data_IF_829165211086
#
_entry.id   IF_829165211086
#
_cell.length_a   1.000
_cell.length_b   1.000
_cell.length_c   1.000
_cell.angle_alpha   90.00
_cell.angle_beta   90.00
_cell.angle_gamma   90.00
#
_symmetry.space_group_name_H-M   'P 1'
#
loop_
_entity.id
_entity.type
_entity.pdbx_description
1 polymer ?
#
# COMPACT_ATOMS: atom_id res chain seq x y z
N UNK A 1 -35.94 3.42 5.05
CA UNK A 1 -34.72 2.99 3.69
C UNK A 1 -34.66 1.94 3.58
N UNK A 2 -34.85 1.89 2.40
CA UNK A 2 -35.45 0.24 1.56
C UNK A 2 -34.17 -0.38 0.68
N UNK A 3 -34.02 -1.62 1.35
CA UNK A 3 -32.95 -2.34 0.66
C UNK A 3 -31.88 -1.80 -0.71
N UNK A 4 -33.01 -1.50 -1.69
CA UNK A 4 -32.04 -0.75 -2.64
C UNK A 4 -31.55 0.63 -2.80
N UNK A 5 -32.03 1.48 -2.15
CA UNK A 5 -31.31 2.90 -1.32
C UNK A 5 -30.25 2.49 -0.32
N UNK A 6 -29.78 1.40 0.34
CA UNK A 6 -28.88 1.30 0.74
C UNK A 6 -27.50 0.50 -0.20
N UNK A 7 -27.49 -0.32 -1.01
CA UNK A 7 -27.02 -1.04 -1.99
C UNK A 7 -26.46 0.48 -3.07
N UNK A 8 -27.65 1.50 -3.60
CA UNK A 8 -26.82 2.15 -4.49
C UNK A 8 -26.26 3.30 -3.44
N UNK A 9 -26.77 4.03 -1.70
CA UNK A 9 -25.55 4.20 -1.51
C UNK A 9 -23.79 3.60 -1.33
N UNK A 10 -24.12 2.49 -1.11
CA UNK A 10 -22.66 1.32 -1.02
C UNK A 10 -22.00 1.61 -2.75
N UNK A 11 -23.13 1.49 -3.46
CA UNK A 11 -22.29 1.61 -4.99
C UNK A 11 -21.85 2.82 -5.20
N UNK A 12 -22.55 3.77 -5.16
CA UNK A 12 -22.31 5.05 -5.18
C UNK A 12 -20.55 5.90 -4.30
N UNK A 13 -20.65 5.31 -3.21
CA UNK A 13 -19.61 5.41 -2.11
C UNK A 13 -18.02 4.41 -2.58
N UNK A 14 -18.40 3.56 -3.07
CA UNK A 14 -17.31 2.65 -3.80
C UNK A 14 -16.86 3.14 -4.65
N UNK A 15 -17.48 3.42 -5.66
CA UNK A 15 -17.43 4.26 -7.24
C UNK A 15 -16.57 5.58 -6.57
N UNK A 16 -17.24 6.43 -5.79
CA UNK A 16 -16.34 8.04 -5.45
C UNK A 16 -14.79 7.62 -4.94
N UNK A 17 -15.04 6.32 -3.63
CA UNK A 17 -13.21 6.02 -3.19
C UNK A 17 -12.34 5.80 -4.21
N UNK A 18 -12.70 4.71 -5.25
CA UNK A 18 -12.52 4.50 -6.64
C UNK A 18 -11.87 5.29 -7.52
N UNK A 19 -12.78 6.41 -7.63
CA UNK A 19 -12.17 7.54 -8.62
C UNK A 19 -10.66 8.39 -7.85
N UNK A 20 -11.17 8.35 -6.53
CA UNK A 20 -10.17 9.33 -5.66
C UNK A 20 -9.10 8.36 -5.90
N UNK A 21 -9.22 7.33 -5.37
CA UNK A 21 -7.70 6.48 -5.41
C UNK A 21 -6.76 6.62 -6.89
N UNK A 22 -7.71 6.59 -7.79
CA UNK A 22 -7.51 6.95 -9.18
C UNK A 22 -6.45 7.83 -9.32
N UNK A 23 -7.34 8.87 -8.98
CA UNK A 23 -6.91 10.38 -9.15
C UNK A 23 -5.50 10.97 -8.24
N UNK A 24 -5.58 10.11 -6.93
CA UNK A 24 -4.29 10.05 -6.25
C UNK A 24 -2.99 9.11 -6.79
N UNK A 25 -3.45 7.90 -7.03
CA UNK A 25 -2.08 7.03 -8.06
C UNK A 25 -2.20 8.03 -9.36
N UNK A 26 -2.90 8.45 -9.80
CA UNK A 26 -2.06 9.31 -11.08
C UNK A 26 -1.48 10.80 -10.80
N UNK A 27 -1.70 11.31 -9.51
CA UNK A 27 -0.76 12.26 -9.06
C UNK A 27 0.61 12.39 -8.87
N UNK A 28 0.02 11.26 -7.75
CA UNK A 28 1.49 10.51 -7.44
C UNK A 28 2.35 9.79 -8.52
N UNK A 29 1.81 9.02 -9.40
CA UNK A 29 2.71 8.46 -10.58
C UNK A 29 3.24 9.66 -11.29
N UNK A 30 2.57 11.07 -11.69
CA UNK A 30 2.66 11.99 -11.80
C UNK A 30 4.03 12.69 -11.82
N UNK A 31 4.20 13.14 -10.22
CA UNK A 31 5.14 13.50 -9.30
C UNK A 31 6.55 12.30 -9.97
N UNK A 32 6.15 11.42 -9.17
CA UNK A 32 7.70 10.16 -9.37
C UNK A 32 7.93 9.90 -10.66
N UNK A 33 7.03 10.54 -11.74
CA UNK A 33 7.79 10.58 -13.44
C UNK A 33 8.58 11.46 -13.37
N UNK A 34 8.42 12.83 -12.64
CA UNK A 34 8.72 14.36 -12.84
C UNK A 34 10.46 14.14 -12.64
N UNK A 35 10.75 13.38 -11.14
CA UNK A 35 11.40 13.52 -10.65
C UNK A 35 12.44 12.59 -10.98
N UNK A 36 12.15 11.54 -11.34
CA UNK A 36 12.69 10.10 -12.20
C UNK A 36 13.42 10.85 -13.72
N UNK A 37 13.11 12.30 -14.09
CA UNK A 37 13.75 12.72 -15.28
C UNK A 37 14.51 14.00 -14.71
N UNK A 38 14.46 14.50 -13.42
CA UNK A 38 15.19 15.06 -12.80
C UNK A 38 16.56 15.03 -12.39
N UNK A 39 16.63 13.35 -12.55
CA UNK A 39 17.94 12.63 -11.84
C UNK A 39 17.97 12.56 -10.38
N UNK A 40 16.68 12.80 -9.74
CA UNK A 40 16.65 12.51 -8.00
C UNK A 40 15.82 11.18 -8.02
N UNK A 41 16.81 10.03 -8.08
CA UNK A 41 16.11 9.06 -8.21
C UNK A 41 15.70 8.34 -6.87
N UNK A 42 16.92 9.06 -5.73
CA UNK A 42 16.41 8.26 -4.68
C UNK A 42 15.13 9.41 -3.98
N UNK A 43 14.36 10.15 -4.53
CA UNK A 43 13.11 11.01 -3.88
C UNK A 43 12.26 9.97 -4.92
N UNK A 44 12.32 10.13 -6.02
CA UNK A 44 11.53 9.34 -6.63
C UNK A 44 11.37 8.13 -5.99
N UNK A 45 12.20 7.20 -6.06
CA UNK A 45 12.00 5.94 -5.37
C UNK A 45 10.96 5.59 -3.75
N UNK A 46 11.26 6.91 -3.22
CA UNK A 46 11.25 7.00 -1.91
C UNK A 46 9.39 7.92 -2.26
N UNK A 47 9.04 8.42 -3.14
CA UNK A 47 7.73 8.71 -3.61
C UNK A 47 6.77 7.16 -3.42
N UNK A 48 7.76 6.32 -4.68
CA UNK A 48 6.91 5.18 -4.91
C UNK A 48 6.79 4.34 -4.09
N UNK A 49 7.67 4.42 -3.09
CA UNK A 49 7.69 3.39 -2.10
C UNK A 49 6.89 3.67 -1.47
N UNK A 50 6.85 4.74 -0.53
CA UNK A 50 6.21 5.76 0.54
C UNK A 50 5.02 6.38 0.30
N UNK A 51 5.09 6.87 -0.74
CA UNK A 51 3.32 7.53 -1.06
C UNK A 51 2.36 6.97 -2.05
N UNK A 52 2.76 5.84 -3.29
CA UNK A 52 2.15 5.52 -4.15
C UNK A 52 1.27 4.46 -3.24
N UNK A 53 2.06 3.18 -2.71
CA UNK A 53 1.00 1.94 -2.55
C UNK A 53 0.57 2.15 -1.00
N UNK A 54 0.93 3.32 -0.03
CA UNK A 54 0.72 3.37 0.81
C UNK A 54 -0.90 4.29 1.16
N UNK A 55 -0.78 5.23 0.51
CA UNK A 55 -2.16 6.22 0.38
C UNK A 55 -3.27 5.58 -0.27
N UNK A 56 -3.10 4.70 -1.63
CA UNK A 56 -4.06 4.29 -2.62
C UNK A 56 -4.78 3.04 -1.03
N UNK A 57 -4.17 2.39 -0.28
CA UNK A 57 -4.80 1.52 0.31
C UNK A 57 -5.63 1.96 1.49
N UNK A 58 -4.98 3.64 2.01
CA UNK A 58 -5.48 4.38 3.16
C UNK A 58 -6.91 5.09 2.57
N UNK A 59 -6.86 5.07 1.72
CA UNK A 59 -7.93 5.26 0.95
C UNK A 59 -9.48 4.90 1.13
N UNK A 60 -8.55 3.26 0.46
CA UNK A 60 -9.81 2.00 -0.04
C UNK A 60 -10.66 1.51 1.60
N UNK A 61 -9.37 1.64 3.00
CA UNK A 61 -9.65 1.51 4.20
C UNK A 61 -10.80 2.69 4.63
N UNK A 62 -10.45 3.86 4.66
CA UNK A 62 -11.04 4.92 5.13
C UNK A 62 -12.65 5.31 4.60
N UNK A 63 -12.74 4.93 3.01
CA UNK A 63 -13.96 5.34 2.33
C UNK A 63 -15.18 3.66 2.99
N UNK A 64 -14.01 2.20 3.08
CA UNK A 64 -14.91 1.48 3.01
C UNK A 64 -15.58 1.45 4.84
N UNK A 65 -14.87 2.15 5.55
CA UNK A 65 -15.12 2.35 7.31
C UNK A 65 -16.29 3.09 6.98
N UNK A 66 -15.84 4.42 6.89
CA UNK A 66 -17.06 5.45 6.21
C UNK A 66 -18.38 4.93 5.61
N UNK A 67 -18.28 3.98 4.64
CA UNK A 67 -19.43 3.41 4.27
C UNK A 67 -20.17 2.46 4.97
N UNK A 68 -19.58 1.59 6.14
CA UNK A 68 -20.10 0.87 6.58
C UNK A 68 -20.80 2.01 8.06
N UNK A 69 -19.94 2.82 8.71
CA UNK A 69 -20.53 3.16 9.46
C UNK A 69 -21.95 4.30 8.86
N UNK A 70 -21.95 4.38 7.57
CA UNK A 70 -23.31 5.38 7.54
C UNK A 70 -24.14 3.87 7.11
N UNK A 71 -23.89 3.02 7.10
CA UNK A 71 -25.21 2.00 6.69
C UNK A 71 -25.89 1.50 7.46
N UNK A 72 -25.00 1.73 8.78
CA UNK A 72 -25.78 0.91 10.20
C UNK A 72 -25.15 2.00 11.18
N UNK A 73 -26.07 2.37 12.09
CA UNK A 73 -26.22 3.36 12.94
C UNK A 73 -25.87 2.89 14.37
N UNK A 74 -25.92 1.39 14.65
CA UNK A 74 -25.92 0.59 15.93
C UNK A 74 -24.89 0.89 17.11
N UNK A 75 -24.76 1.09 18.05
CA UNK A 75 -23.54 1.42 18.70
C UNK A 75 -22.63 0.23 18.56
N UNK A 76 -22.94 -1.22 18.86
CA UNK A 76 -22.44 -2.48 18.82
C UNK A 76 -21.39 -2.16 16.86
N UNK A 77 -22.73 -1.95 15.94
CA UNK A 77 -21.52 -2.36 14.93
C UNK A 77 -20.82 -1.10 14.79
N UNK A 78 -21.09 0.50 15.20
CA UNK A 78 -20.17 1.33 14.75
C UNK A 78 -18.72 0.40 15.78
N UNK A 79 -19.23 0.39 16.97
CA UNK A 79 -17.46 0.04 17.85
C UNK A 79 -16.90 -1.21 17.20
N UNK A 80 -17.64 -2.12 16.77
CA UNK A 80 -16.56 -3.51 15.41
C UNK A 80 -16.15 -2.88 14.44
N UNK A 81 -16.91 -2.26 13.50
CA UNK A 81 -16.21 -1.36 12.50
C UNK A 81 -15.08 -0.21 12.93
N UNK A 82 -14.99 0.53 14.03
CA UNK A 82 -13.87 1.06 14.39
C UNK A 82 -13.27 0.47 14.58
N UNK A 83 -13.29 -1.09 15.28
CA UNK A 83 -12.14 -1.90 16.05
C UNK A 83 -11.23 -2.51 14.73
N UNK A 84 -12.09 -2.95 13.73
CA UNK A 84 -11.77 -3.40 12.15
C UNK A 84 -10.86 -2.46 12.04
N UNK A 85 -11.24 -0.91 11.67
CA UNK A 85 -10.41 -0.13 10.89
C UNK A 85 -8.47 0.23 11.98
N UNK A 86 -8.74 0.11 13.44
CA UNK A 86 -7.76 0.03 14.26
C UNK A 86 -6.92 -1.32 14.00
N UNK A 87 -7.60 -2.48 13.71
CA UNK A 87 -6.57 -3.46 13.38
C UNK A 87 -6.31 -3.49 12.54
N UNK A 88 -6.63 -3.10 11.07
CA UNK A 88 -6.03 -3.35 10.26
C UNK A 88 -4.71 -1.75 9.89
N UNK A 89 -5.41 -1.23 10.40
CA UNK A 89 -4.28 -0.13 10.62
C UNK A 89 -3.09 -0.36 11.25
N UNK A 90 -3.26 -0.95 12.38
CA UNK A 90 -2.19 -1.96 13.36
C UNK A 90 -1.43 -2.68 12.34
N UNK A 91 -2.37 -3.41 11.74
CA UNK A 91 -1.16 -4.85 10.75
C UNK A 91 -0.42 -4.26 10.12
N UNK A 92 -0.61 -2.92 9.08
CA UNK A 92 -0.33 -2.10 8.05
C UNK A 92 1.12 -1.81 8.97
N UNK A 93 0.69 -0.95 9.81
CA UNK A 93 1.99 -0.36 10.32
C UNK A 93 3.17 -1.31 11.32
N UNK A 94 2.81 -2.46 11.59
CA UNK A 94 4.08 -3.70 11.66
C UNK A 94 4.18 -3.80 10.68
N UNK A 95 3.74 -4.27 9.36
CA UNK A 95 4.37 -4.64 8.11
C UNK A 95 5.15 -3.44 7.84
N UNK A 96 5.01 -2.58 7.93
CA UNK A 96 5.88 -1.46 7.40
C UNK A 96 7.42 -1.45 7.81
N UNK A 97 6.82 -1.56 9.55
CA UNK A 97 8.26 -2.07 10.29
C UNK A 97 9.09 -2.89 10.37
N UNK A 98 8.48 -4.02 10.07
CA UNK A 98 9.22 -5.38 9.40
C UNK A 98 9.97 -5.44 8.33
N UNK A 99 9.46 -4.51 7.47
CA UNK A 99 10.15 -4.09 6.02
C UNK A 99 11.03 -3.39 5.74
N UNK A 100 10.98 -2.24 6.88
CA UNK A 100 12.22 -1.31 7.42
C UNK A 100 13.18 -2.41 8.12
N UNK A 101 12.85 -3.29 8.78
CA UNK A 101 14.04 -3.94 9.36
C UNK A 101 14.76 -5.06 8.58
N UNK A 102 13.77 -5.03 7.59
CA UNK A 102 14.36 -6.23 6.22
C UNK A 102 15.53 -5.74 5.50
N UNK A 103 15.00 -4.52 5.45
CA UNK A 103 16.12 -3.56 4.50
C UNK A 103 17.20 -2.93 5.15
N UNK A 104 17.23 -2.78 6.28
CA UNK A 104 18.55 -2.80 7.58
C UNK A 104 19.64 -3.60 7.43
N UNK A 105 18.54 -5.16 7.69
CA UNK A 105 19.31 -6.25 7.43
C UNK A 105 19.91 -6.23 6.14
N UNK A 106 19.62 -6.54 4.98
CA UNK A 106 19.91 -6.29 3.52
C UNK A 106 20.88 -5.79 3.22
N UNK A 107 21.03 -4.39 3.85
CA UNK A 107 22.19 -3.62 3.51
C UNK A 107 23.14 -3.96 4.79
N UNK A 108 22.97 -4.70 5.71
CA UNK A 108 24.34 -5.33 6.51
C UNK A 108 25.18 -6.69 6.11
N UNK A 109 24.34 -7.18 4.89
CA UNK A 109 24.86 -8.32 4.14
C UNK A 109 25.66 -7.72 3.30
N UNK A 110 27.16 -8.35 3.12
CA UNK A 110 28.00 -8.11 2.28
C UNK A 110 27.52 -9.19 0.62
N UNK A 111 27.67 -8.37 -0.19
CA UNK A 111 27.00 -8.66 -1.73
C UNK A 111 27.57 -9.66 -2.49
N UNK A 112 29.24 -9.69 -1.48
CA UNK A 112 30.21 -10.33 -2.55
C UNK A 112 30.02 -12.13 -1.68
N UNK A 113 29.03 -11.89 -0.61
CA UNK A 113 28.85 -12.87 0.74
C UNK A 113 27.59 -14.08 0.12
N UNK A 114 26.65 -13.54 -0.58
CA UNK A 114 25.75 -13.78 -1.03
C UNK A 114 26.10 -14.73 -2.35
N UNK A 115 26.91 -14.02 -3.30
CA UNK A 115 27.37 -14.29 -4.83
C UNK A 115 27.95 -15.78 -4.34
N UNK A 116 29.03 -16.03 -3.53
CA UNK A 116 29.68 -16.78 -3.31
C UNK A 116 28.90 -18.46 -2.95
N UNK A 117 28.02 -18.25 -2.24
CA UNK A 117 26.96 -19.61 -1.37
C UNK A 117 25.92 -19.83 -3.05
N UNK A 118 25.72 -18.95 -3.44
CA UNK A 118 25.05 -19.68 -5.03
C UNK A 118 25.77 -20.24 -6.10
N UNK A 119 27.18 -19.68 -5.97
CA UNK A 119 28.15 -20.40 -6.83
C UNK A 119 28.81 -21.56 -6.46
N UNK A 120 28.53 -22.31 -4.96
CA UNK A 120 28.82 -23.15 -4.74
C UNK A 120 27.55 -24.39 -4.69
N UNK A 121 26.51 -23.94 -4.84
CA UNK A 121 25.48 -24.56 -5.25
C UNK A 121 24.82 -24.89 -6.83
N UNK A 122 26.34 -24.66 -7.65
CA UNK A 122 26.25 -25.95 -8.96
C UNK A 122 24.97 -25.36 -9.75
N UNK A 123 24.24 -23.98 -9.73
CA UNK A 123 22.94 -23.81 -10.70
C UNK A 123 22.72 -22.97 -10.86
N UNK A 124 23.30 -22.13 -11.61
CA UNK A 124 23.51 -21.19 -13.02
C UNK A 124 24.13 -21.02 -13.75
N UNK A 125 23.67 -21.10 -15.27
CA UNK A 125 24.66 -20.94 -16.38
C UNK A 125 25.34 -19.81 -16.75
N UNK A 126 26.05 -19.75 -16.97
CA UNK A 126 27.44 -18.79 -17.68
C UNK A 126 26.44 -17.86 -18.71
N UNK A 127 26.68 -16.84 -18.68
CA UNK A 127 26.65 -16.00 -19.73
C UNK A 127 27.65 -15.65 -20.24
N UNK A 128 27.59 -15.76 -21.53
CA UNK A 128 28.82 -15.03 -22.69
C UNK A 128 28.69 -13.50 -22.66
N UNK A 129 30.10 -13.40 -22.89
CA UNK A 129 30.23 -11.55 -23.37
C UNK A 129 29.08 -10.83 -24.45
#
# INVERSE_FOLDING_TARGET
MTQRERFEQLYHSGKRSTRQAALLFSLVTGIGFILLMSEERLLAELIWFVLLVPSIFLVKIWAGTNTLLRFNSSPEYTRLVRLEFWVTMGLYGIGWIMSSKIDQQLAKIDPEHVTHKVYERGKVGFFPK
#
